data_IF_416191167327
#
_entry.id   IF_416191167327
#
_cell.length_a   1.000
_cell.length_b   1.000
_cell.length_c   1.000
_cell.angle_alpha   90.00
_cell.angle_beta   90.00
_cell.angle_gamma   90.00
#
_symmetry.space_group_name_H-M   'P 1'
#
loop_
_entity.id
_entity.type
_entity.pdbx_description
1 polymer ?
#
# COMPACT_ATOMS: atom_id res chain seq x y z
N UNK A 1 -22.78 15.16 16.05
CA UNK A 1 -21.90 14.65 17.06
C UNK A 1 -20.72 14.80 16.23
N UNK A 2 -19.93 15.76 17.21
CA UNK A 2 -17.81 15.58 16.54
C UNK A 2 -17.89 14.08 16.23
N UNK A 3 -16.96 13.69 15.41
CA UNK A 3 -16.46 12.58 15.21
C UNK A 3 -15.38 12.17 16.33
N UNK A 4 -15.38 11.24 17.00
CA UNK A 4 -13.89 11.22 17.83
C UNK A 4 -12.54 11.03 16.40
N UNK A 5 -11.71 11.49 16.70
CA UNK A 5 -10.61 11.47 16.04
C UNK A 5 -10.07 9.99 16.45
N UNK A 6 -8.99 9.57 15.07
CA UNK A 6 -8.89 7.81 14.94
C UNK A 6 -7.98 7.50 15.72
N UNK A 7 -7.91 6.82 16.68
CA UNK A 7 -6.53 6.36 17.22
C UNK A 7 -5.83 5.95 16.81
N UNK A 8 -4.38 6.52 16.81
CA UNK A 8 -3.19 6.56 16.51
C UNK A 8 -1.96 6.02 17.35
N UNK A 9 -1.52 5.02 17.45
CA UNK A 9 0.07 4.58 18.06
C UNK A 9 1.08 4.75 16.87
N UNK A 10 2.12 5.69 17.70
CA UNK A 10 3.33 5.52 16.55
C UNK A 10 4.64 5.49 17.58
N UNK A 11 5.13 4.76 16.98
CA UNK A 11 6.51 4.19 17.44
C UNK A 11 7.66 5.12 16.47
N UNK A 12 8.34 5.87 16.75
CA UNK A 12 9.29 7.06 16.31
C UNK A 12 10.10 6.28 16.34
N UNK A 13 11.17 6.62 15.25
CA UNK A 13 12.73 6.07 15.36
C UNK A 13 12.99 4.59 15.18
N UNK A 14 11.83 3.93 14.57
CA UNK A 14 12.02 2.44 14.31
C UNK A 14 12.84 2.27 13.44
N UNK A 15 13.82 1.64 14.32
CA UNK A 15 15.17 1.17 13.74
C UNK A 15 15.16 -0.18 12.94
N UNK A 16 16.00 0.06 11.64
CA UNK A 16 15.91 -1.13 10.57
C UNK A 16 17.57 -1.43 10.70
N UNK A 17 17.92 -2.70 11.01
CA UNK A 17 19.49 -3.21 10.71
C UNK A 17 19.65 -3.44 9.15
N UNK A 18 18.75 -3.85 8.48
CA UNK A 18 18.82 -3.97 6.94
C UNK A 18 19.12 -2.56 6.39
N UNK A 19 18.26 -1.61 6.93
CA UNK A 19 18.17 -0.48 5.84
C UNK A 19 19.18 0.59 6.29
N UNK A 20 19.88 0.59 8.00
CA UNK A 20 20.53 0.86 8.98
C UNK A 20 20.69 2.26 8.72
N UNK A 21 18.81 2.77 8.96
CA UNK A 21 18.44 4.00 9.64
C UNK A 21 17.19 3.64 10.25
N UNK A 22 17.00 5.17 10.73
CA UNK A 22 15.17 4.88 11.46
C UNK A 22 14.25 5.62 10.95
N UNK A 23 13.14 5.06 10.92
CA UNK A 23 11.65 6.06 10.47
C UNK A 23 10.81 6.03 11.65
N UNK A 24 9.60 6.94 11.09
CA UNK A 24 8.37 6.77 11.77
C UNK A 24 7.57 5.29 11.19
N UNK A 25 7.01 4.85 12.35
CA UNK A 25 5.66 3.76 12.31
C UNK A 25 4.26 3.98 12.97
N UNK A 26 3.02 5.28 12.40
CA UNK A 26 2.42 4.97 12.81
C UNK A 26 1.20 3.77 12.81
N UNK A 27 0.65 3.75 13.85
CA UNK A 27 -0.20 2.17 13.55
C UNK A 27 -1.96 2.96 13.78
N UNK A 28 -2.78 2.69 12.80
CA UNK A 28 -4.10 3.07 13.52
C UNK A 28 -4.77 1.62 13.84
N UNK A 29 -5.47 1.96 15.20
CA UNK A 29 -6.43 1.44 15.85
C UNK A 29 -8.11 1.02 15.15
N UNK A 30 -8.72 0.31 15.24
CA UNK A 30 -10.12 0.38 14.34
C UNK A 30 -10.52 0.69 15.77
N UNK A 31 -11.90 1.20 16.03
CA UNK A 31 -13.23 1.64 17.21
C UNK A 31 -13.17 0.16 17.81
N UNK A 32 -12.90 0.45 19.00
CA UNK A 32 -12.94 -0.54 20.33
C UNK A 32 -11.75 -1.86 19.84
N UNK A 33 -11.26 -1.14 19.66
CA UNK A 33 -9.25 -2.02 19.56
C UNK A 33 -9.71 -2.25 21.12
N UNK A 34 -9.01 -1.52 22.37
CA UNK A 34 -9.17 -1.75 23.42
C UNK A 34 -10.07 -2.88 24.36
N UNK A 35 -11.49 -2.88 23.95
CA UNK A 35 -12.19 -3.62 24.84
C UNK A 35 -12.65 -5.01 24.19
N UNK A 36 -12.08 -4.84 22.70
CA UNK A 36 -12.70 -6.50 21.59
C UNK A 36 -11.09 -7.29 22.09
N UNK A 37 -11.82 -8.49 22.20
CA UNK A 37 -10.22 -9.63 22.11
C UNK A 37 -10.36 -10.27 20.67
N UNK A 38 -10.90 -9.57 19.97
CA UNK A 38 -10.35 -10.14 18.66
C UNK A 38 -8.82 -9.56 17.98
N UNK A 39 -8.18 -10.72 17.32
CA UNK A 39 -7.43 -10.12 16.01
C UNK A 39 -8.15 -9.60 15.11
N UNK A 40 -6.87 -9.05 14.16
CA UNK A 40 -8.02 -8.10 12.63
C UNK A 40 -6.15 -7.95 11.75
N UNK A 41 -7.10 -8.18 10.67
CA UNK A 41 -6.14 -7.92 9.71
C UNK A 41 -5.68 -6.32 9.23
N UNK A 42 -4.47 -6.73 8.45
CA UNK A 42 -3.37 -5.18 8.72
C UNK A 42 -3.37 -5.00 7.15
N UNK A 43 -3.26 -3.88 6.72
CA UNK A 43 -3.17 -3.13 5.87
C UNK A 43 -1.73 -2.14 6.48
N UNK A 44 -0.93 -2.48 5.28
CA UNK A 44 0.61 -2.02 5.43
C UNK A 44 0.51 -0.85 4.35
N UNK A 45 0.79 0.28 4.59
CA UNK A 45 0.83 1.39 3.44
C UNK A 45 2.00 2.29 3.43
N UNK A 46 2.62 2.16 2.34
CA UNK A 46 3.85 3.12 2.39
C UNK A 46 3.36 5.12 2.64
N UNK A 47 4.52 5.54 2.62
CA UNK A 47 4.48 7.07 2.48
C UNK A 47 3.79 7.66 3.94
N UNK A 48 3.93 6.43 4.97
CA UNK A 48 2.83 7.29 6.31
C UNK A 48 2.57 8.19 6.81
N UNK A 49 3.72 9.47 6.27
CA UNK A 49 3.34 10.69 7.35
C UNK A 49 1.76 11.38 5.94
N UNK A 50 1.72 10.72 4.89
CA UNK A 50 0.72 11.69 4.28
C UNK A 50 -0.55 10.99 4.67
N UNK A 51 -0.85 10.34 6.02
CA UNK A 51 -2.15 9.32 5.80
C UNK A 51 -3.12 9.14 6.31
N UNK A 52 -2.39 10.22 7.96
CA UNK A 52 -3.70 10.12 8.81
C UNK A 52 -3.61 11.94 9.52
N UNK A 53 -2.72 12.65 9.41
CA UNK A 53 -2.45 13.84 10.17
C UNK A 53 -1.72 14.98 8.59
N UNK A 54 -2.83 15.63 8.39
CA UNK A 54 -2.66 16.98 7.38
C UNK A 54 -1.14 18.02 7.67
N UNK A 55 -0.97 17.83 9.02
CA UNK A 55 0.42 18.60 9.33
C UNK A 55 1.78 17.89 9.27
N UNK A 56 1.46 16.24 9.13
CA UNK A 56 2.94 15.64 8.56
C UNK A 56 2.97 15.36 7.22
N UNK A 57 1.93 15.88 6.39
CA UNK A 57 1.97 15.52 5.06
C UNK A 57 3.07 16.46 4.10
N UNK A 58 3.61 15.38 3.94
CA UNK A 58 4.67 16.10 2.73
C UNK A 58 4.50 17.63 1.83
N UNK A 59 3.26 17.42 1.61
CA UNK A 59 1.83 19.12 1.44
C UNK A 59 1.49 18.87 2.15
N UNK A 60 2.09 20.10 3.08
CA UNK A 60 0.78 20.63 3.89
C UNK A 60 -0.67 20.75 4.15
N UNK A 61 -1.43 20.05 4.70
CA UNK A 61 -3.24 20.35 4.78
C UNK A 61 -3.14 19.21 3.31
N UNK A 62 -2.92 18.45 2.99
CA UNK A 62 -2.49 17.23 1.68
C UNK A 62 -2.21 15.89 2.20
N UNK A 63 -3.36 15.08 2.30
CA UNK A 63 -3.30 13.63 3.49
C UNK A 63 -4.81 12.87 3.02
N UNK A 64 -4.30 11.63 2.91
CA UNK A 64 -5.44 10.93 2.71
C UNK A 64 -6.13 10.26 3.61
N UNK A 65 -6.42 11.31 4.62
CA UNK A 65 -7.47 10.78 5.47
C UNK A 65 -8.09 8.95 5.87
N UNK A 66 -6.91 8.76 5.95
CA UNK A 66 -7.08 7.24 5.83
C UNK A 66 -8.07 6.48 7.18
N UNK A 67 -7.56 7.52 8.73
CA UNK A 67 -8.47 6.77 9.79
C UNK A 67 -9.69 7.57 9.87
N UNK A 68 -10.33 8.51 9.19
CA UNK A 68 -11.41 8.62 9.09
C UNK A 68 -12.08 8.33 7.73
N UNK A 69 -11.59 8.12 7.14
CA UNK A 69 -11.96 7.08 5.80
C UNK A 69 -12.42 5.23 6.56
N UNK A 70 -11.63 4.87 7.27
CA UNK A 70 -11.99 3.72 8.07
C UNK A 70 -13.10 3.16 8.89
N UNK A 71 -13.01 4.38 9.95
CA UNK A 71 -13.78 4.65 10.95
C UNK A 71 -15.05 5.07 10.39
N UNK A 72 -15.45 5.90 9.42
CA UNK A 72 -16.81 5.63 8.22
C UNK A 72 -17.36 4.54 8.14
N UNK A 73 -16.37 3.90 7.48
CA UNK A 73 -16.82 2.41 6.57
C UNK A 73 -16.82 1.64 8.04
N UNK A 74 -15.85 1.42 8.98
CA UNK A 74 -16.31 0.52 9.71
C UNK A 74 -17.46 0.66 10.64
N UNK A 75 -17.86 2.07 11.06
CA UNK A 75 -19.31 2.42 11.59
C UNK A 75 -20.52 1.85 10.93
N UNK A 76 -20.49 2.10 9.46
CA UNK A 76 -20.95 1.69 8.99
C UNK A 76 -21.72 0.56 8.26
N UNK A 77 -20.89 -0.19 8.80
CA UNK A 77 -20.35 -1.87 8.81
C UNK A 77 -19.99 -2.33 6.96
N UNK A 78 -19.46 -1.60 6.06
CA UNK A 78 -19.25 -1.74 4.98
C UNK A 78 -18.16 -2.56 4.97
N UNK A 79 -17.21 -2.07 5.88
CA UNK A 79 -15.98 -3.08 6.09
C UNK A 79 -15.61 -3.75 7.43
N UNK A 80 -15.42 -5.36 7.76
CA UNK A 80 -15.19 -5.60 9.17
C UNK A 80 -13.74 -4.66 9.88
N UNK A 81 -13.24 -4.34 11.43
CA UNK A 81 -12.54 -3.22 11.65
C UNK A 81 -10.66 -3.79 11.35
N UNK A 82 -10.16 -3.04 10.54
CA UNK A 82 -8.73 -3.32 10.17
C UNK A 82 -7.85 -2.42 10.90
N UNK A 83 -6.97 -3.09 10.71
CA UNK A 83 -5.54 -2.15 11.61
C UNK A 83 -4.70 -1.71 10.33
N UNK A 84 -4.38 -0.46 10.04
CA UNK A 84 -3.38 -0.03 9.28
C UNK A 84 -1.87 0.55 9.76
N UNK A 85 -0.67 0.15 9.15
CA UNK A 85 0.52 0.37 9.67
C UNK A 85 0.70 1.33 8.75
N UNK A 86 0.90 2.72 8.57
CA UNK A 86 1.64 3.55 8.32
C UNK A 86 3.13 4.02 8.44
N UNK A 87 3.77 3.34 7.04
CA UNK A 87 5.54 3.75 7.09
C UNK A 87 5.99 4.66 6.35
N UNK A 88 6.64 5.50 7.56
CA UNK A 88 7.29 6.79 6.72
C UNK A 88 8.66 6.46 5.94
N UNK A 89 8.28 7.13 5.07
CA UNK A 89 9.58 7.66 3.86
C UNK A 89 10.45 7.97 4.26
N UNK A 90 11.96 8.17 4.15
CA UNK A 90 12.94 8.38 4.68
C UNK A 90 13.51 10.11 3.69
N UNK A 91 12.67 10.83 3.26
CA UNK A 91 13.28 11.95 2.04
C UNK A 91 13.91 11.49 1.68
N UNK A 92 14.97 11.46 1.21
CA UNK A 92 16.27 11.60 0.15
C UNK A 92 16.17 9.85 -0.33
N UNK A 93 15.67 9.05 0.84
CA UNK A 93 16.22 7.92 0.52
C UNK A 93 14.77 6.69 -0.02
N UNK A 94 13.74 7.74 -0.29
CA UNK A 94 12.66 7.32 -0.49
C UNK A 94 12.74 6.64 -1.97
N UNK A 95 13.96 7.09 -2.74
CA UNK A 95 13.57 6.79 -4.16
C UNK A 95 14.53 5.33 -4.55
N UNK A 96 15.80 5.08 -3.29
CA UNK A 96 16.52 3.97 -3.10
C UNK A 96 15.57 2.55 -2.76
N UNK A 97 14.58 2.87 -1.96
CA UNK A 97 13.97 2.18 -1.16
C UNK A 97 12.86 1.58 -2.31
N UNK A 98 12.09 2.55 -2.81
CA UNK A 98 10.58 2.57 -3.67
C UNK A 98 11.28 1.80 -4.85
N UNK A 99 12.32 1.52 -5.47
CA UNK A 99 12.36 0.66 -6.26
C UNK A 99 13.49 -0.45 -6.79
N UNK A 100 12.41 -1.10 -7.49
CA UNK A 100 13.14 -2.65 -8.11
C UNK A 100 14.88 -2.67 -8.58
N UNK A 101 15.06 -1.67 -9.01
CA UNK A 101 16.51 -1.50 -9.41
C UNK A 101 17.07 -0.12 -9.88
N UNK A 102 18.03 -0.20 -9.95
CA UNK A 102 18.41 1.41 -10.37
C UNK A 102 18.48 1.68 -11.57
N UNK A 103 18.52 3.22 -11.69
CA UNK A 103 18.27 3.40 -12.75
C UNK A 103 19.54 4.78 -12.87
N UNK A 104 20.12 4.99 -14.21
CA UNK A 104 21.72 4.99 -14.42
C UNK A 104 21.40 6.69 -14.04
N UNK A 105 20.06 7.21 -14.02
CA UNK A 105 20.39 9.02 -13.96
C UNK A 105 19.63 9.50 -12.48
N UNK A 106 18.40 8.49 -11.61
CA UNK A 106 17.72 8.11 -10.79
C UNK A 106 18.39 7.70 -9.45
N UNK A 107 19.30 6.53 -9.72
CA UNK A 107 19.37 5.63 -8.62
C UNK A 107 18.50 4.94 -8.51
N UNK A 108 18.87 4.69 -7.22
CA UNK A 108 17.50 3.51 -6.43
C UNK A 108 18.18 2.22 -6.67
N UNK A 109 17.06 1.30 -6.49
CA UNK A 109 17.72 -0.49 -6.53
C UNK A 109 17.50 -0.97 -5.20
N UNK A 110 16.98 -0.12 -3.94
CA UNK A 110 17.02 -1.19 -2.96
C UNK A 110 15.48 -1.66 -2.17
N UNK A 111 14.96 -1.71 -3.27
CA UNK A 111 13.63 -2.22 -2.98
C UNK A 111 13.16 -3.85 -2.25
N UNK A 112 14.50 -4.65 -2.35
CA UNK A 112 14.41 -5.74 -1.95
C UNK A 112 14.86 -5.90 -0.95
N UNK A 113 15.76 -4.76 -0.49
CA UNK A 113 16.00 -4.44 1.43
C UNK A 113 15.07 -4.01 1.92
N UNK A 114 14.24 -3.12 1.00
CA UNK A 114 12.91 -2.52 1.99
C UNK A 114 11.98 -3.76 2.09
N UNK A 115 11.38 -4.46 1.30
CA UNK A 115 11.14 -5.52 1.21
C UNK A 115 11.17 -6.51 2.21
N UNK A 116 12.76 -6.88 2.59
CA UNK A 116 12.93 -8.09 4.01
C UNK A 116 13.08 -7.00 5.18
N UNK A 117 13.25 -5.45 5.24
CA UNK A 117 12.37 -4.96 6.12
C UNK A 117 11.23 -5.27 6.52
N UNK A 118 10.77 -4.76 6.22
CA UNK A 118 9.06 -4.69 6.00
C UNK A 118 8.65 -6.32 6.68
N UNK A 119 9.08 -7.53 5.42
CA UNK A 119 8.47 -8.93 6.66
C UNK A 119 9.74 -9.12 7.43
N UNK A 120 10.91 -8.93 7.68
CA UNK A 120 12.13 -9.29 8.52
C UNK A 120 11.92 -8.52 9.88
N UNK A 121 11.67 -7.67 9.39
CA UNK A 121 11.66 -7.04 11.34
C UNK A 121 10.32 -5.72 11.34
N UNK A 122 9.49 -5.01 10.35
CA UNK A 122 8.62 -4.51 10.89
C UNK A 122 7.17 -5.35 10.93
N UNK A 123 7.01 -6.22 10.15
CA UNK A 123 6.00 -7.07 10.22
C UNK A 123 5.82 -8.25 11.73
N UNK A 124 6.95 -8.72 11.97
CA UNK A 124 7.33 -9.34 12.90
C UNK A 124 7.11 -8.67 14.50
N UNK A 125 7.22 -7.18 14.71
CA UNK A 125 7.43 -6.35 15.28
C UNK A 125 5.96 -5.52 15.74
N UNK A 126 5.00 -5.55 14.44
CA UNK A 126 3.88 -5.44 14.64
C UNK A 126 2.83 -6.42 15.19
N UNK A 127 3.31 -7.84 14.62
CA UNK A 127 2.32 -8.84 14.96
C UNK A 127 2.88 -9.36 16.40
N UNK A 128 3.69 -9.47 17.15
CA UNK A 128 3.82 -9.33 18.48
C UNK A 128 3.49 -8.18 19.39
N UNK A 129 3.12 -6.94 18.89
CA UNK A 129 2.78 -5.64 19.50
C UNK A 129 1.42 -5.61 19.92
N UNK A 130 0.90 -6.01 18.39
CA UNK A 130 -0.85 -6.04 18.30
C UNK A 130 -1.32 -7.17 18.07
N UNK A 131 -2.79 -6.93 18.64
CA UNK A 131 -3.43 -8.43 17.99
C UNK A 131 -3.92 -8.65 16.13
N UNK A 132 -3.29 -8.99 15.90
CA UNK A 132 -3.30 -9.11 14.43
C UNK A 132 -3.36 -10.42 13.49
N UNK A 133 -4.27 -10.69 12.72
CA UNK A 133 -4.39 -11.81 12.07
C UNK A 133 -2.81 -12.20 10.93
N UNK A 134 -1.71 -12.84 11.18
CA UNK A 134 -0.58 -12.79 10.66
C UNK A 134 -0.33 -13.30 9.36
N UNK A 135 -1.51 -14.05 9.30
CA UNK A 135 -1.62 -14.77 7.52
C UNK A 135 -1.70 -13.75 6.60
N UNK A 136 -1.38 -14.28 5.18
CA UNK A 136 -1.51 -13.47 4.24
C UNK A 136 -2.58 -13.22 3.48
N UNK A 137 -3.89 -13.77 3.94
CA UNK A 137 -5.21 -13.86 3.55
C UNK A 137 -5.37 -12.39 4.31
N UNK A 138 -5.01 -12.11 5.58
CA UNK A 138 -5.49 -10.90 6.27
C UNK A 138 -4.78 -9.87 6.31
N UNK A 139 -3.84 -10.14 5.46
CA UNK A 139 -1.78 -9.07 5.50
C UNK A 139 -2.36 -8.45 3.92
N UNK A 140 -2.01 -7.23 3.73
CA UNK A 140 -2.30 -6.22 2.38
C UNK A 140 -1.15 -5.61 2.76
N UNK A 141 -0.28 -5.09 1.28
CA UNK A 141 0.43 -3.70 1.17
C UNK A 141 0.05 -3.25 0.16
N UNK A 142 0.48 -1.74 0.37
CA UNK A 142 0.15 -0.91 -0.37
C UNK A 142 1.11 0.72 -0.61
N UNK A 143 0.59 1.50 -1.03
CA UNK A 143 1.05 2.71 -1.75
C UNK A 143 0.66 3.02 -3.06
N UNK A 144 1.45 4.44 -3.29
CA UNK A 144 0.87 5.31 -4.48
C UNK A 144 2.45 5.65 -5.00
N UNK A 145 2.32 6.00 -6.49
CA UNK A 145 3.24 6.15 -7.27
C UNK A 145 4.82 5.36 -7.45
N UNK A 146 5.55 5.52 -6.21
CA UNK A 146 6.73 4.75 -6.48
C UNK A 146 6.02 3.92 -5.05
N UNK A 147 5.61 4.15 -3.93
CA UNK A 147 5.03 3.23 -3.09
C UNK A 147 4.45 2.57 -3.87
N UNK A 148 3.57 2.57 -5.06
CA UNK A 148 2.86 1.52 -5.72
C UNK A 148 3.64 0.71 -7.08
N UNK A 149 4.62 0.94 -6.90
CA UNK A 149 5.70 0.33 -7.70
C UNK A 149 6.28 -0.96 -6.51
N UNK A 150 7.16 -0.09 -5.52
CA UNK A 150 7.52 -1.10 -4.53
C UNK A 150 6.84 -2.08 -4.05
N UNK A 151 5.44 -1.90 -3.89
CA UNK A 151 4.07 -2.76 -3.41
C UNK A 151 4.24 -3.73 -4.64
N UNK A 152 4.18 -3.60 -5.94
CA UNK A 152 4.27 -5.05 -6.73
C UNK A 152 5.40 -5.56 -6.79
N UNK A 153 6.25 -4.83 -6.71
CA UNK A 153 7.65 -5.63 -6.59
C UNK A 153 7.61 -6.78 -5.60
N UNK A 154 7.61 -6.11 -4.16
CA UNK A 154 7.76 -7.27 -3.32
C UNK A 154 6.32 -8.45 -3.60
N UNK A 155 5.41 -7.92 -3.54
CA UNK A 155 4.05 -9.09 -3.58
C UNK A 155 4.48 -10.13 -4.80
N UNK A 156 5.55 -9.79 -5.75
CA UNK A 156 5.78 -10.51 -6.72
C UNK A 156 6.96 -11.48 -6.46
N UNK A 157 7.89 -11.07 -5.59
CA UNK A 157 9.31 -11.30 -5.86
C UNK A 157 9.48 -12.27 -3.98
N UNK A 158 8.57 -11.72 -3.09
CA UNK A 158 8.50 -12.31 -1.70
C UNK A 158 6.96 -12.71 -1.42
N UNK A 159 6.66 -13.84 -2.53
CA UNK A 159 4.95 -14.57 -2.28
C UNK A 159 5.17 -14.51 -1.20
N UNK A 160 4.19 -15.53 -0.38
CA UNK A 160 3.35 -15.97 0.77
C UNK A 160 3.57 -15.12 1.69
N UNK A 161 3.69 -13.69 2.14
CA UNK A 161 3.43 -12.79 3.11
C UNK A 161 2.49 -12.12 2.64
N UNK A 162 2.14 -11.46 2.22
CA UNK A 162 1.17 -10.40 1.42
C UNK A 162 -0.05 -11.16 0.65
N UNK A 163 -1.23 -10.97 0.89
CA UNK A 163 -1.93 -11.98 0.10
C UNK A 163 -2.87 -10.85 -0.96
N UNK A 164 -2.90 -9.71 -0.51
CA UNK A 164 -3.93 -8.40 -1.32
C UNK A 164 -2.70 -7.33 -1.18
N UNK A 165 -2.55 -6.69 -2.48
CA UNK A 165 -1.90 -5.78 -2.85
C UNK A 165 -2.73 -4.19 -3.69
N UNK A 166 -2.26 -3.18 -3.25
CA UNK A 166 -2.73 -1.55 -3.63
C UNK A 166 -1.78 -1.10 -3.95
N UNK A 167 -1.64 -0.90 -5.65
CA UNK A 167 -1.20 -0.14 -6.14
C UNK A 167 -1.94 0.77 -7.23
N UNK A 168 -1.65 2.11 -6.23
CA UNK A 168 -2.39 3.09 -6.69
C UNK A 168 -1.02 4.25 -7.84
N UNK A 169 -1.71 4.29 -8.76
CA UNK A 169 -1.46 5.30 -9.16
C UNK A 169 0.26 4.95 -9.71
N UNK A 170 1.02 3.55 -10.38
CA UNK A 170 2.04 3.28 -10.68
C UNK A 170 2.92 3.87 -10.90
N UNK A 171 4.12 3.67 -10.82
CA UNK A 171 5.37 4.46 -11.22
C UNK A 171 5.83 3.27 -12.37
N UNK A 172 5.25 2.69 -13.25
CA UNK A 172 5.47 1.67 -14.38
C UNK A 172 6.52 2.07 -15.05
N UNK A 173 6.89 3.60 -15.44
CA UNK A 173 7.93 4.34 -16.46
C UNK A 173 9.64 3.94 -15.56
N UNK A 174 9.45 3.20 -14.40
CA UNK A 174 11.01 3.37 -13.70
C UNK A 174 11.85 2.03 -14.53
N UNK A 175 12.81 2.80 -14.39
CA UNK A 175 14.09 2.40 -15.80
C UNK A 175 13.32 1.06 -16.67
N UNK A 176 12.52 1.97 -17.89
CA UNK A 176 11.96 1.47 -19.18
C UNK A 176 11.18 0.58 -18.34
N UNK A 177 10.53 0.64 -17.92
CA UNK A 177 9.66 -0.42 -17.59
C UNK A 177 10.09 -1.80 -16.98
N UNK A 178 10.73 -1.78 -15.68
CA UNK A 178 11.31 -2.89 -15.36
C UNK A 178 9.92 -4.09 -15.22
N UNK A 179 9.21 -3.49 -14.33
CA UNK A 179 7.86 -4.47 -13.40
C UNK A 179 7.35 -5.07 -14.37
N UNK A 180 7.19 -4.35 -15.59
CA UNK A 180 6.50 -5.43 -16.59
C UNK A 180 7.09 -6.79 -16.80
N UNK A 181 8.34 -6.52 -16.82
CA UNK A 181 9.36 -8.20 -16.96
C UNK A 181 9.09 -8.80 -15.87
N UNK A 182 8.93 -7.80 -14.60
CA UNK A 182 9.22 -9.23 -13.13
C UNK A 182 7.81 -9.73 -13.52
N UNK A 183 6.47 -9.01 -13.53
CA UNK A 183 5.10 -9.33 -13.66
C UNK A 183 5.36 -11.00 -14.62
N UNK A 184 5.47 -10.10 -15.94
CA UNK A 184 5.80 -11.72 -17.30
C UNK A 184 7.07 -12.93 -16.90
N UNK A 185 7.63 -12.57 -15.80
CA UNK A 185 8.90 -14.00 -15.12
C UNK A 185 8.59 -14.60 -13.79
N UNK A 186 7.26 -14.07 -13.63
CA UNK A 186 7.38 -14.72 -11.83
C UNK A 186 6.18 -15.75 -12.60
N UNK A 187 7.03 -16.78 -11.77
CA UNK A 187 6.32 -18.08 -12.58
C UNK A 187 6.71 -19.11 -11.03
N UNK A 188 6.11 -19.72 -10.33
CA UNK A 188 4.38 -19.85 -10.49
C UNK A 188 4.01 -18.24 -10.10
N UNK A 189 2.43 -18.36 -10.19
CA UNK A 189 1.77 -16.75 -10.09
C UNK A 189 1.53 -16.98 -8.62
N UNK A 190 1.75 -15.96 -7.75
CA UNK A 190 1.85 -15.91 -6.65
C UNK A 190 -0.15 -15.57 -6.16
N UNK A 191 -0.59 -16.51 -5.02
CA UNK A 191 -1.89 -16.23 -5.08
C UNK A 191 -2.09 -14.81 -4.69
N UNK A 192 -2.29 -14.01 -5.26
CA UNK A 192 -2.78 -12.43 -5.20
C UNK A 192 -3.71 -11.92 -5.52
N UNK A 193 -4.63 -11.17 -5.14
CA UNK A 193 -5.33 -9.82 -5.14
C UNK A 193 -4.70 -8.91 -5.00
N UNK A 194 -4.96 -7.82 -6.28
CA UNK A 194 -3.97 -7.17 -7.23
C UNK A 194 -5.44 -5.97 -7.14
N UNK A 195 -5.57 -4.85 -6.30
CA UNK A 195 -5.76 -3.43 -7.01
C UNK A 195 -4.73 -2.38 -7.38
N UNK A 196 -5.35 -2.39 -9.17
CA UNK A 196 -4.37 -1.20 -9.81
C UNK A 196 -5.54 0.23 -9.95
N UNK A 197 -5.12 0.97 -9.76
CA UNK A 197 -5.94 2.44 -10.65
C UNK A 197 -4.98 3.64 -11.66
N UNK A 198 -5.46 3.86 -12.20
CA UNK A 198 -4.66 5.93 -12.53
C UNK A 198 -5.81 6.28 -12.40
N UNK A 199 -5.14 7.95 -12.17
CA UNK A 199 -6.02 9.09 -13.05
C UNK A 199 -6.30 8.94 -14.03
N UNK A 200 -7.04 9.74 -14.63
CA UNK A 200 -7.13 10.27 -16.49
C UNK A 200 -6.18 11.30 -16.33
N UNK A 201 -6.42 12.50 -15.51
CA UNK A 201 -5.93 13.44 -15.61
C UNK A 201 -3.84 13.18 -14.78
N UNK A 202 -3.18 12.56 -14.53
CA UNK A 202 -2.06 12.15 -14.52
C UNK A 202 -1.21 12.31 -15.80
N UNK A 203 -1.62 11.76 -17.02
CA UNK A 203 -1.20 12.79 -18.31
C UNK A 203 -0.89 11.39 -19.02
N UNK A 204 -0.93 11.36 -20.15
CA UNK A 204 -1.43 10.01 -21.04
C UNK A 204 -0.51 8.87 -21.16
N UNK A 205 1.27 9.24 -20.80
CA UNK A 205 2.15 8.56 -21.13
C UNK A 205 1.78 7.32 -19.12
N UNK A 206 1.04 8.29 -18.27
CA UNK A 206 0.99 7.43 -17.63
C UNK A 206 -0.33 6.23 -17.34
N UNK A 207 -1.02 7.01 -18.19
CA UNK A 207 -2.48 5.97 -18.22
C UNK A 207 -2.20 4.83 -19.05
N UNK A 208 -1.38 5.33 -19.76
CA UNK A 208 -1.15 4.05 -21.04
C UNK A 208 -0.09 2.95 -20.28
N UNK A 209 1.37 3.02 -19.66
CA UNK A 209 1.63 2.84 -18.67
C UNK A 209 1.03 1.93 -17.98
N UNK A 210 -0.26 2.48 -16.74
CA UNK A 210 -1.07 1.61 -16.01
C UNK A 210 -1.98 0.83 -17.16
N UNK A 211 -2.21 1.03 -18.55
CA UNK A 211 -2.76 -0.26 -19.01
C UNK A 211 -1.75 -0.97 -19.58
N UNK A 212 -1.10 -0.72 -19.88
CA UNK A 212 0.39 -2.30 -19.93
C UNK A 212 0.26 -3.21 -18.74
N UNK A 213 0.61 -2.16 -17.11
CA UNK A 213 0.61 -3.07 -16.55
C UNK A 213 -0.74 -4.04 -16.27
N UNK A 214 -1.64 -3.63 -16.36
CA UNK A 214 -2.95 -4.63 -16.58
C UNK A 214 -3.10 -5.20 -17.57
N UNK A 215 -2.48 -4.84 -18.61
CA UNK A 215 -2.60 -6.22 -19.60
C UNK A 215 -1.18 -7.12 -19.90
N UNK A 216 -0.09 -7.18 -18.72
CA UNK A 216 1.15 -7.98 -18.55
C UNK A 216 0.57 -8.87 -17.63
N UNK A 217 -0.32 -8.33 -16.29
CA UNK A 217 -0.87 -8.85 -14.95
C UNK A 217 -2.35 -10.19 -15.23
N UNK A 218 -2.71 -9.59 -16.66
CA UNK A 218 -3.98 -10.57 -16.97
C UNK A 218 -2.96 -11.51 -18.00
N UNK A 219 -1.69 -11.39 -18.90
CA UNK A 219 -1.61 -11.92 -19.98
C UNK A 219 -0.37 -13.08 -18.59
N UNK A 220 -0.41 -12.82 -17.32
CA UNK A 220 0.42 -13.49 -16.43
C UNK A 220 -0.37 -14.53 -15.68
N UNK A 221 -1.86 -14.24 -16.22
CA UNK A 221 -2.97 -15.60 -15.30
C UNK A 221 -3.38 -14.44 -14.47
N UNK A 222 -3.97 -13.42 -14.16
CA UNK A 222 -4.37 -12.84 -13.13
C UNK A 222 -5.82 -12.42 -14.05
N UNK A 223 -6.39 -12.43 -13.19
CA UNK A 223 -8.44 -12.25 -13.57
C UNK A 223 -9.19 -10.79 -13.57
N UNK A 224 -9.53 -10.10 -14.24
CA UNK A 224 -10.45 -9.02 -14.04
C UNK A 224 -11.51 -9.51 -13.19
N UNK A 225 -11.98 -8.85 -12.37
CA UNK A 225 -12.92 -9.10 -11.13
C UNK A 225 -13.42 -9.94 -10.27
N UNK A 226 -11.95 -11.27 -10.38
CA UNK A 226 -11.73 -12.29 -9.51
C UNK A 226 -10.53 -11.80 -8.56
N UNK A 227 -9.34 -11.67 -9.03
CA UNK A 227 -8.20 -11.33 -8.28
C UNK A 227 -7.48 -9.83 -8.57
N UNK A 228 -8.08 -9.61 -9.37
CA UNK A 228 -7.46 -8.23 -10.46
C UNK A 228 -8.22 -7.15 -10.38
N UNK A 229 -8.46 -6.02 -9.72
CA UNK A 229 -9.21 -5.06 -10.18
C UNK A 229 -8.48 -3.77 -10.59
N UNK A 230 -8.76 -3.33 -11.79
CA UNK A 230 -8.47 -2.14 -12.64
C UNK A 230 -9.38 -1.34 -12.43
N UNK A 231 -8.78 -0.06 -12.39
CA UNK A 231 -10.07 1.00 -12.72
C UNK A 231 -8.97 2.63 -13.07
N UNK A 232 -10.08 3.56 -13.87
CA UNK A 232 -9.06 4.59 -14.14
C UNK A 232 -10.39 5.73 -13.61
N UNK A 233 -10.06 6.62 -12.88
CA UNK A 233 -10.56 7.75 -12.49
C UNK A 233 -10.85 8.72 -12.99
N UNK A 234 -11.92 9.27 -13.45
CA UNK A 234 -11.94 10.73 -14.74
C UNK A 234 -11.47 11.85 -14.01
N UNK A 235 -10.70 12.50 -14.25
CA UNK A 235 -9.76 13.99 -13.42
C UNK A 235 -9.20 13.45 -12.23
N UNK A 236 -8.99 12.24 -12.31
CA UNK A 236 -8.01 11.72 -11.22
C UNK A 236 -6.68 12.16 -11.29
N UNK A 237 -5.72 13.35 -10.25
CA UNK A 237 -4.63 14.01 -10.61
C UNK A 237 -3.61 12.86 -9.54
N UNK A 238 -2.33 13.03 -10.32
CA UNK A 238 -0.92 12.38 -9.36
C UNK A 238 -0.83 13.15 -8.44
N UNK A 239 -1.61 12.75 -6.87
CA UNK A 239 -2.38 13.63 -5.36
C UNK A 239 -2.78 13.14 -4.68
N UNK A 240 -2.36 13.31 -3.04
CA UNK A 240 -2.68 12.72 -2.14
C UNK A 240 -4.23 12.76 -2.00
N UNK A 241 -4.76 14.15 -2.35
CA UNK A 241 -6.17 14.23 -2.37
C UNK A 241 -7.09 13.62 -3.22
N UNK A 242 -6.07 13.28 -4.70
CA UNK A 242 -6.95 12.15 -5.35
C UNK A 242 -7.44 10.77 -5.36
N UNK A 243 -5.73 10.39 -4.18
CA UNK A 243 -5.80 9.32 -3.52
C UNK A 243 -6.83 9.31 -2.26
N UNK A 244 -6.52 10.08 -1.78
CA UNK A 244 -8.03 10.12 -0.54
C UNK A 244 -9.64 10.10 -1.33
N UNK A 245 -9.96 10.73 -2.25
CA UNK A 245 -11.01 10.51 -2.88
C UNK A 245 -11.36 8.78 -3.33
N UNK A 246 -10.51 8.16 -3.78
CA UNK A 246 -11.12 7.09 -4.42
C UNK A 246 -10.35 5.92 -3.02
N UNK A 247 -9.59 5.99 -1.82
CA UNK A 247 -9.18 4.89 -0.86
C UNK A 247 -10.61 4.49 -0.39
N UNK A 248 -11.87 4.71 0.13
CA UNK A 248 -12.91 4.21 0.10
C UNK A 248 -13.37 2.98 -0.62
N UNK A 249 -12.86 3.16 -1.87
CA UNK A 249 -13.27 2.21 -2.47
C UNK A 249 -12.46 0.79 -2.73
N UNK A 250 -10.64 1.57 -2.61
CA UNK A 250 -10.08 0.03 -2.34
C UNK A 250 -10.00 -0.46 -1.33
N UNK A 251 -10.79 -0.03 0.10
CA UNK A 251 -10.89 -0.69 1.64
C UNK A 251 -12.24 -1.64 1.41
N UNK A 252 -13.36 -0.99 0.40
CA UNK A 252 -14.46 -1.87 0.07
C UNK A 252 -14.02 -2.65 -0.79
N UNK A 253 -13.35 -2.84 -1.43
CA UNK A 253 -12.67 -4.26 -2.24
C UNK A 253 -12.15 -5.08 -1.98
N UNK A 254 -11.28 -4.75 -0.93
CA UNK A 254 -10.16 -5.30 0.21
C UNK A 254 -10.91 -6.28 0.94
N UNK A 255 -11.98 -5.45 1.86
CA UNK A 255 -12.62 -6.21 2.94
C UNK A 255 -13.85 -6.16 3.20
N UNK A 256 -15.09 -5.57 1.96
CA UNK A 256 -16.32 -5.45 1.75
C UNK A 256 -16.99 -6.43 1.10
N UNK A 257 -16.50 -7.63 0.83
CA UNK A 257 -17.33 -8.71 0.29
C UNK A 257 -17.07 -10.01 0.96
N UNK A 258 -18.12 -11.02 0.43
CA UNK A 258 -17.82 -12.61 1.22
C UNK A 258 -16.24 -12.58 0.50
N UNK A 259 -16.05 -12.90 1.45
CA UNK A 259 -14.38 -13.70 1.53
C UNK A 259 -14.24 -15.07 0.84
N UNK A 260 -14.54 -14.99 -0.25
CA UNK A 260 -14.84 -16.66 -1.24
C UNK A 260 -13.35 -17.27 -0.69
#
# INVERSE_FOLDING_TARGET
>A
MTAKAPTLRRHPRFRSAILDHARDIVVYLPPRYGTARKSYPVLYLHDGQNLFEPERAHVPGQHWRVGETLDELIVAGRIPPVMVVGIDNTGTSRIQEYTPTSDARLGGGRGGDYGRFLIEELKPFIDRTYRTEPGPASTALGGSSLGGLVTLHIGLTRPGVFGSLVVMSPSVWWDRRVILSTVRRTRPRPALRIWVDMGTAEGRRALDDARLLKAALVGAGWTAGRDLHYAEYEGGTHSEAAWAARFGAVLAWLYGGPRV
#
